data_IF_847450655888
#
_entry.id   IF_847450655888
#
_cell.length_a   1.000
_cell.length_b   1.000
_cell.length_c   1.000
_cell.angle_alpha   90.00
_cell.angle_beta   90.00
_cell.angle_gamma   90.00
#
_symmetry.space_group_name_H-M   'P 1'
#
loop_
_entity.id
_entity.type
_entity.pdbx_description
1 polymer ?
#
# COMPACT_ATOMS: atom_id res chain seq x y z
N UNK A 1 4.51 2.85 32.66
CA UNK A 1 5.26 1.21 31.50
C UNK A 1 5.77 2.57 30.80
N UNK A 2 7.26 2.47 30.48
CA UNK A 2 8.11 3.07 29.17
C UNK A 2 8.07 2.39 27.91
N UNK A 3 7.18 2.71 26.87
CA UNK A 3 7.76 2.25 25.53
C UNK A 3 9.35 2.15 25.64
N UNK A 4 10.04 1.24 26.08
CA UNK A 4 11.45 1.39 25.92
C UNK A 4 11.94 0.60 24.44
N UNK A 5 11.34 0.46 23.61
CA UNK A 5 11.66 -0.23 22.16
C UNK A 5 11.21 1.10 21.41
N UNK A 6 11.89 2.12 20.77
CA UNK A 6 11.50 3.26 19.80
C UNK A 6 11.46 2.44 18.66
N UNK A 7 10.94 3.03 17.40
CA UNK A 7 10.39 2.89 16.12
C UNK A 7 11.68 2.59 15.61
N UNK A 8 12.01 0.82 15.41
CA UNK A 8 13.18 0.75 14.59
C UNK A 8 12.62 -0.03 13.70
N UNK A 9 13.61 -0.03 11.77
CA UNK A 9 13.33 -0.31 11.12
C UNK A 9 14.67 -1.11 10.47
N UNK A 10 14.88 -2.43 10.76
CA UNK A 10 15.85 -3.26 9.98
C UNK A 10 16.81 -3.36 11.09
N UNK A 11 16.77 -3.29 12.14
CA UNK A 11 17.33 -3.10 13.74
C UNK A 11 17.67 -1.61 13.95
N UNK A 12 17.58 -0.83 12.81
CA UNK A 12 18.01 1.06 13.28
C UNK A 12 17.18 2.00 14.20
N UNK A 13 17.56 1.91 15.04
CA UNK A 13 16.00 3.11 15.68
C UNK A 13 16.46 4.49 15.15
N UNK A 14 14.61 5.08 14.46
CA UNK A 14 14.66 5.78 14.26
C UNK A 14 14.50 7.02 15.22
N UNK A 15 14.96 8.27 15.17
CA UNK A 15 13.93 9.34 15.87
C UNK A 15 12.89 9.77 15.93
N UNK A 16 11.98 9.71 16.24
CA UNK A 16 10.46 9.61 15.87
C UNK A 16 9.69 9.25 17.23
N UNK A 17 9.12 10.17 17.79
CA UNK A 17 8.11 9.60 18.81
C UNK A 17 6.64 9.58 17.95
N UNK A 18 5.95 8.43 18.93
CA UNK A 18 4.58 7.48 18.35
C UNK A 18 3.30 8.97 18.36
N UNK A 19 3.62 10.24 18.84
CA UNK A 19 2.56 11.22 18.28
C UNK A 19 3.02 11.39 17.31
N UNK A 20 4.27 12.32 16.69
CA UNK A 20 4.94 12.49 15.67
C UNK A 20 4.42 11.34 14.18
N UNK A 21 4.68 10.49 14.22
CA UNK A 21 4.52 9.46 13.53
C UNK A 21 2.73 9.12 13.39
N UNK A 22 1.93 9.16 14.01
CA UNK A 22 0.61 8.97 13.93
C UNK A 22 0.01 10.63 13.22
N UNK A 23 0.51 11.92 13.46
CA UNK A 23 0.50 13.20 13.00
C UNK A 23 0.84 12.67 10.89
N UNK A 24 2.12 12.53 11.07
CA UNK A 24 3.21 12.61 9.55
C UNK A 24 1.87 11.91 8.72
N UNK A 25 1.29 10.26 9.46
CA UNK A 25 0.83 9.29 8.68
C UNK A 25 -1.05 10.18 7.98
N UNK A 26 -1.33 10.35 9.45
CA UNK A 26 -2.83 10.97 8.77
C UNK A 26 -2.72 12.06 7.80
N UNK A 27 -1.28 13.23 8.00
CA UNK A 27 -1.72 13.74 6.92
C UNK A 27 -1.24 13.91 5.71
N UNK A 28 -0.05 12.62 5.51
CA UNK A 28 0.70 12.27 4.37
C UNK A 28 -0.60 11.12 3.84
N UNK A 29 -0.73 10.51 4.13
CA UNK A 29 -2.06 9.71 3.63
C UNK A 29 -3.36 10.26 3.45
N UNK A 30 -3.79 11.15 4.38
CA UNK A 30 -5.24 11.97 4.26
C UNK A 30 -4.93 12.86 2.88
N UNK A 31 -3.68 13.49 2.93
CA UNK A 31 -3.10 14.35 1.21
C UNK A 31 -3.38 13.69 0.12
N UNK A 32 -2.83 12.15 0.37
CA UNK A 32 -2.35 11.32 -0.95
C UNK A 32 -4.18 10.57 -1.01
N UNK A 33 -4.88 10.39 -0.41
CA UNK A 33 -6.07 9.66 -0.72
C UNK A 33 -7.29 10.65 -1.22
N UNK A 34 -6.58 12.08 -0.80
CA UNK A 34 -7.65 13.51 -1.23
C UNK A 34 -7.73 13.19 -3.16
N UNK A 35 -5.97 13.26 -3.62
CA UNK A 35 -5.26 13.39 -4.80
C UNK A 35 -6.10 12.10 -5.35
N UNK A 36 -5.81 10.69 -4.87
CA UNK A 36 -6.47 9.65 -5.39
C UNK A 36 -8.19 9.55 -6.00
N UNK A 37 -8.81 10.29 -4.67
CA UNK A 37 -10.11 10.97 -5.52
C UNK A 37 -10.73 11.51 -5.88
N UNK A 38 -10.08 12.78 -6.23
CA UNK A 38 -9.70 13.98 -7.23
C UNK A 38 -9.81 13.54 -9.01
N UNK A 39 -9.35 12.22 -9.29
CA UNK A 39 -9.75 11.59 -10.53
C UNK A 39 -10.94 11.10 -10.77
N UNK A 40 -11.46 11.19 -11.64
CA UNK A 40 -13.07 10.90 -12.29
C UNK A 40 -13.14 9.62 -12.99
N UNK A 41 -12.27 9.59 -14.08
CA UNK A 41 -12.30 8.70 -14.88
C UNK A 41 -11.89 7.14 -13.89
N UNK A 42 -12.79 5.85 -14.09
CA UNK A 42 -12.67 5.08 -13.29
C UNK A 42 -11.54 3.92 -14.21
N UNK A 43 -10.94 4.47 -14.98
CA UNK A 43 -10.12 3.31 -15.82
C UNK A 43 -8.78 3.78 -15.24
N UNK A 44 -8.26 5.14 -15.36
CA UNK A 44 -7.34 6.24 -14.84
C UNK A 44 -7.36 5.83 -13.18
N UNK A 45 -8.43 5.53 -12.06
CA UNK A 45 -8.47 5.28 -10.66
C UNK A 45 -8.05 4.26 -10.61
N UNK A 46 -8.11 3.01 -11.29
CA UNK A 46 -8.11 1.68 -11.42
C UNK A 46 -6.66 1.33 -11.71
N UNK A 47 -6.03 2.00 -12.78
CA UNK A 47 -4.55 1.62 -13.73
C UNK A 47 -4.17 3.12 -13.94
N UNK A 48 -3.74 4.07 -13.11
CA UNK A 48 -3.31 5.26 -13.34
C UNK A 48 -1.98 5.39 -14.13
N UNK A 49 -1.42 4.33 -14.11
CA UNK A 49 -0.59 4.53 -15.17
C UNK A 49 0.26 5.48 -15.26
N UNK A 50 1.17 5.78 -17.00
CA UNK A 50 1.67 6.86 -16.86
C UNK A 50 3.33 6.66 -16.46
N UNK A 51 3.85 8.03 -16.59
CA UNK A 51 5.67 7.68 -16.04
C UNK A 51 5.94 7.99 -14.65
N UNK A 52 4.88 8.50 -13.85
CA UNK A 52 4.70 8.30 -12.52
C UNK A 52 4.60 6.98 -11.41
N UNK A 53 3.98 6.17 -12.25
CA UNK A 53 3.23 4.42 -12.09
C UNK A 53 3.71 3.25 -12.31
N UNK A 54 4.04 3.34 -13.48
CA UNK A 54 4.75 3.03 -14.41
C UNK A 54 5.59 3.15 -15.51
N UNK A 55 6.64 3.65 -14.52
CA UNK A 55 8.28 4.39 -15.25
C UNK A 55 8.62 3.36 -16.29
N UNK A 56 8.86 1.69 -16.44
CA UNK A 56 8.71 1.12 -17.10
C UNK A 56 7.96 0.20 -18.05
N UNK A 57 6.84 1.33 -18.12
CA UNK A 57 5.93 1.66 -19.28
C UNK A 57 5.77 -1.01 -20.28
N UNK A 58 5.78 -1.76 -18.48
CA UNK A 58 5.20 -2.94 -18.99
C UNK A 58 3.84 -3.15 -19.30
N UNK A 59 3.09 -2.03 -19.17
CA UNK A 59 1.34 -2.43 -19.45
C UNK A 59 1.46 -1.56 -20.99
N UNK A 60 2.05 -0.91 -21.49
CA UNK A 60 1.83 -0.74 -22.78
C UNK A 60 1.27 -1.64 -23.91
N UNK A 61 0.90 -2.64 -23.99
CA UNK A 61 1.22 -3.93 -24.89
C UNK A 61 -0.37 -4.27 -23.94
N UNK A 62 -1.49 -4.41 -24.86
CA UNK A 62 -3.04 -4.64 -24.40
C UNK A 62 -2.58 -6.10 -23.87
N UNK A 63 -2.02 -7.11 -24.85
CA UNK A 63 -2.11 -8.54 -24.26
C UNK A 63 -1.65 -8.65 -23.26
N UNK A 64 -0.26 -8.25 -23.00
CA UNK A 64 0.48 -8.07 -21.88
C UNK A 64 0.16 -7.32 -20.55
N UNK A 65 -1.13 -6.53 -21.01
CA UNK A 65 -1.78 -5.63 -20.21
C UNK A 65 -2.66 -6.59 -19.43
N UNK A 66 -3.82 -7.32 -19.95
CA UNK A 66 -4.56 -7.96 -19.11
C UNK A 66 -4.14 -9.39 -18.48
N UNK A 67 -2.66 -9.85 -19.06
CA UNK A 67 -2.09 -11.08 -18.32
C UNK A 67 -2.00 -10.41 -17.07
N UNK A 68 -0.99 -9.13 -16.86
CA UNK A 68 -0.78 -8.48 -15.77
C UNK A 68 -1.64 -8.22 -14.68
N UNK A 69 -2.73 -7.76 -15.36
CA UNK A 69 -3.79 -7.28 -14.57
C UNK A 69 -4.54 -8.71 -13.91
N UNK A 70 -4.59 -9.83 -14.53
CA UNK A 70 -5.46 -11.10 -13.85
C UNK A 70 -4.42 -11.81 -12.91
N UNK A 71 -2.86 -11.34 -13.03
CA UNK A 71 -1.90 -11.69 -12.10
C UNK A 71 -2.05 -11.10 -10.87
N UNK A 72 -2.15 -10.02 -11.03
CA UNK A 72 -2.25 -9.08 -9.84
C UNK A 72 -3.35 -9.20 -9.06
N UNK A 73 -4.97 -9.32 -9.56
CA UNK A 73 -5.91 -9.33 -8.91
C UNK A 73 -6.09 -11.01 -8.25
N UNK A 74 -5.42 -11.92 -8.79
CA UNK A 74 -5.72 -13.40 -8.38
C UNK A 74 -4.53 -13.34 -6.89
N UNK A 75 -3.01 -12.42 -7.35
CA UNK A 75 -2.24 -12.48 -5.76
C UNK A 75 -2.85 -11.63 -4.72
N UNK A 76 -3.24 -10.10 -5.16
CA UNK A 76 -4.08 -9.58 -4.41
C UNK A 76 -5.32 -9.91 -3.33
N UNK A 77 -5.85 -11.12 -4.27
CA UNK A 77 -6.97 -11.87 -3.58
C UNK A 77 -6.18 -13.01 -2.37
N UNK A 78 -5.23 -13.47 -3.22
CA UNK A 78 -4.50 -14.28 -2.52
C UNK A 78 -3.88 -13.63 -0.77
N UNK A 79 -3.55 -12.82 -0.85
CA UNK A 79 -2.61 -12.32 0.18
C UNK A 79 -3.62 -11.81 0.88
N UNK A 80 -5.02 -11.38 0.69
CA UNK A 80 -5.83 -10.81 1.33
C UNK A 80 -6.40 -12.24 2.28
N UNK A 81 -6.68 -13.30 1.59
CA UNK A 81 -6.89 -14.45 2.69
C UNK A 81 -5.93 -14.38 3.89
N UNK A 82 -4.71 -14.80 3.28
CA UNK A 82 -3.60 -15.18 4.08
C UNK A 82 -3.52 -14.40 5.31
N UNK A 83 -3.66 -12.79 5.23
CA UNK A 83 -3.63 -11.79 6.03
C UNK A 83 -4.65 -12.06 6.70
N UNK A 84 -6.02 -12.38 6.33
CA UNK A 84 -7.13 -12.37 7.36
C UNK A 84 -6.96 -14.37 8.25
N UNK A 85 -6.51 -14.56 8.10
CA UNK A 85 -5.69 -16.20 8.61
C UNK A 85 -5.12 -15.75 9.54
N UNK A 86 -4.00 -15.02 9.81
CA UNK A 86 -2.53 -14.55 10.64
C UNK A 86 -3.61 -13.98 11.65
N UNK A 87 -4.52 -12.59 11.41
CA UNK A 87 -4.97 -11.80 11.85
C UNK A 87 -5.71 -12.85 12.70
N UNK A 88 -6.52 -13.69 12.25
CA UNK A 88 -7.28 -14.97 13.23
C UNK A 88 -6.65 -15.88 14.35
N UNK A 89 -5.35 -16.34 13.33
CA UNK A 89 -4.27 -16.77 14.26
C UNK A 89 -3.52 -16.12 15.47
N UNK A 90 -3.12 -14.76 14.92
CA UNK A 90 -2.72 -14.15 16.10
C UNK A 90 -3.74 -13.69 17.32
N UNK A 91 -5.04 -13.54 17.38
CA UNK A 91 -6.09 -13.56 18.08
C UNK A 91 -6.37 -14.85 18.86
N UNK A 92 -6.16 -15.87 18.55
CA UNK A 92 -5.95 -17.07 19.18
C UNK A 92 -5.04 -17.76 19.80
N UNK A 93 -3.68 -16.88 19.78
CA UNK A 93 -2.86 -17.61 20.46
C UNK A 93 -2.32 -16.74 21.34
#
# INVERSE_FOLDING_TARGET
>A
MELIDGSSYLGQPLPFSIPSLILIEALVIGYTEFQRNAELDPEKRLYPGGTFFDPLNLAAIPEKKANLQTCTSCNACFLRLNSSSCCYWQRSS
#
